data_IF_309134819099
#
_entry.id   IF_309134819099
#
_cell.length_a   1.000
_cell.length_b   1.000
_cell.length_c   1.000
_cell.angle_alpha   90.00
_cell.angle_beta   90.00
_cell.angle_gamma   90.00
#
_symmetry.space_group_name_H-M   'P 1'
#
loop_
_entity.id
_entity.type
_entity.pdbx_description
1 polymer ?
#
# COMPACT_ATOMS: atom_id res chain seq x y z
N UNK A 1 -34.46 8.37 8.38
CA UNK A 1 -33.76 7.00 8.65
C UNK A 1 -32.89 7.56 9.85
N UNK A 2 -33.12 6.55 10.51
CA UNK A 2 -31.67 7.12 11.68
C UNK A 2 -30.46 5.79 11.21
N UNK A 3 -29.87 6.30 10.70
CA UNK A 3 -28.02 5.02 10.19
C UNK A 3 -27.50 4.68 12.25
N UNK A 4 -28.25 3.36 12.14
CA UNK A 4 -27.84 3.01 13.55
C UNK A 4 -25.78 2.76 13.02
N UNK A 5 -25.49 3.93 14.03
CA UNK A 5 -23.95 3.49 13.85
C UNK A 5 -23.44 2.19 14.69
N UNK A 6 -23.20 1.42 14.15
CA UNK A 6 -22.59 -0.14 14.20
C UNK A 6 -21.11 0.65 15.37
N UNK A 7 -21.18 0.18 16.35
CA UNK A 7 -19.95 0.50 17.13
C UNK A 7 -18.52 -0.09 15.94
N UNK A 8 -17.69 0.03 16.42
CA UNK A 8 -16.23 -0.03 16.01
C UNK A 8 -16.28 -1.34 16.17
N UNK A 9 -16.57 -2.24 15.10
CA UNK A 9 -16.35 -3.75 14.93
C UNK A 9 -14.89 -3.86 14.96
N UNK A 10 -14.26 -4.59 15.87
CA UNK A 10 -13.14 -5.52 15.43
C UNK A 10 -12.89 -5.99 14.23
N UNK A 11 -13.85 -6.55 13.34
CA UNK A 11 -13.84 -7.55 12.19
C UNK A 11 -13.73 -6.82 10.97
N UNK A 12 -14.35 -5.60 11.21
CA UNK A 12 -14.36 -4.39 10.05
C UNK A 12 -13.51 -3.52 9.58
N UNK A 13 -12.42 -2.86 8.46
CA UNK A 13 -11.65 -2.31 8.38
C UNK A 13 -12.76 -0.70 8.74
N UNK A 14 -11.72 0.32 9.46
CA UNK A 14 -12.30 1.56 9.70
C UNK A 14 -12.49 1.80 8.29
N UNK A 15 -13.34 2.77 7.84
CA UNK A 15 -13.60 3.32 6.32
C UNK A 15 -13.45 5.11 6.14
N UNK A 16 -12.28 4.92 5.52
CA UNK A 16 -11.98 6.89 4.95
C UNK A 16 -13.04 7.31 4.26
N UNK A 17 -13.90 8.37 4.37
CA UNK A 17 -14.99 9.20 4.02
C UNK A 17 -13.82 10.38 3.64
N UNK A 18 -13.00 10.48 3.54
CA UNK A 18 -12.72 11.82 3.71
C UNK A 18 -12.09 12.63 4.48
N UNK A 19 -12.35 12.47 5.27
CA UNK A 19 -12.72 13.18 7.13
C UNK A 19 -11.75 12.21 8.16
N UNK A 20 -11.23 12.92 9.27
CA UNK A 20 -10.57 12.76 10.16
C UNK A 20 -9.75 11.50 9.71
N UNK A 21 -8.76 11.40 8.76
CA UNK A 21 -7.64 10.38 8.00
C UNK A 21 -6.77 10.35 10.08
N UNK A 22 -6.47 11.12 10.92
CA UNK A 22 -5.57 10.36 11.69
C UNK A 22 -6.18 9.37 12.74
N UNK A 23 -7.24 9.72 12.97
CA UNK A 23 -8.49 8.64 13.31
C UNK A 23 -8.46 7.28 13.04
N UNK A 24 -8.87 7.66 11.25
CA UNK A 24 -8.65 6.18 10.24
C UNK A 24 -7.08 5.42 10.20
N UNK A 25 -6.18 6.15 9.66
CA UNK A 25 -4.64 6.28 10.26
C UNK A 25 -4.54 5.42 11.25
N UNK A 26 -4.70 5.51 12.56
CA UNK A 26 -4.64 4.67 13.56
C UNK A 26 -5.52 3.88 13.63
N UNK A 27 -6.45 3.60 13.13
CA UNK A 27 -7.30 2.22 13.34
C UNK A 27 -7.21 1.56 12.40
N UNK A 28 -6.47 1.82 11.10
CA UNK A 28 -6.43 0.98 9.95
C UNK A 28 -4.52 0.31 10.49
N UNK A 29 -4.19 0.96 11.42
CA UNK A 29 -2.41 0.58 11.49
C UNK A 29 -2.84 -0.81 12.17
N UNK A 30 -3.69 -0.42 13.53
CA UNK A 30 -4.02 -1.62 14.35
C UNK A 30 -4.80 -2.79 13.71
N UNK A 31 -5.60 -2.35 13.15
CA UNK A 31 -6.49 -3.12 12.31
C UNK A 31 -5.59 -4.31 11.05
N UNK A 32 -4.53 -3.30 10.22
CA UNK A 32 -3.95 -4.77 9.59
C UNK A 32 -2.85 -5.63 10.16
N UNK A 33 -2.07 -4.50 11.50
CA UNK A 33 -1.24 -5.60 12.51
C UNK A 33 -2.13 -6.98 13.24
N UNK A 34 -3.12 -6.41 13.32
CA UNK A 34 -3.90 -7.55 14.08
C UNK A 34 -4.89 -8.52 13.29
N UNK A 35 -4.90 -8.05 12.14
CA UNK A 35 -5.59 -9.21 11.00
C UNK A 35 -4.47 -10.07 10.28
N UNK A 36 -3.25 -9.58 9.97
CA UNK A 36 -2.27 -10.17 9.80
C UNK A 36 -0.90 -9.18 10.14
N UNK A 37 0.17 -10.42 10.78
CA UNK A 37 1.28 -9.18 11.46
C UNK A 37 2.33 -9.25 9.71
N UNK A 38 2.20 -10.06 8.65
CA UNK A 38 3.03 -10.44 7.56
C UNK A 38 2.38 -9.14 6.76
N UNK A 39 1.64 -8.88 6.51
CA UNK A 39 0.65 -7.77 5.88
C UNK A 39 1.46 -6.73 6.23
N UNK A 40 1.64 -6.53 7.60
CA UNK A 40 2.09 -5.34 8.22
C UNK A 40 3.36 -5.01 7.82
N UNK A 41 3.99 -6.31 7.72
CA UNK A 41 5.53 -5.87 7.52
C UNK A 41 5.61 -5.21 5.64
N UNK A 42 5.00 -6.00 4.83
CA UNK A 42 5.19 -6.22 3.79
C UNK A 42 4.87 -4.64 3.52
N UNK A 43 3.59 -4.37 4.10
CA UNK A 43 3.07 -2.70 4.23
C UNK A 43 4.52 -1.46 4.10
N UNK A 44 5.40 -1.76 5.47
CA UNK A 44 6.34 -1.33 6.13
C UNK A 44 7.58 -1.38 5.14
N UNK A 45 7.88 -2.72 4.29
CA UNK A 45 9.02 -2.58 3.89
C UNK A 45 8.86 -2.35 2.87
N UNK A 46 7.68 -2.56 1.66
CA UNK A 46 7.43 -2.27 0.23
C UNK A 46 7.36 -3.55 -0.13
N UNK A 47 7.64 -3.73 -1.45
CA UNK A 47 6.88 -5.16 -2.58
C UNK A 47 8.08 -4.62 -3.43
N UNK A 48 9.06 -5.30 -3.85
CA UNK A 48 9.98 -5.29 -5.23
C UNK A 48 9.19 -6.80 -6.05
N UNK A 49 8.46 -6.28 -7.30
CA UNK A 49 8.43 -7.69 -7.94
C UNK A 49 9.42 -8.15 -8.17
N UNK A 50 9.30 -9.39 -8.52
CA UNK A 50 10.15 -10.32 -9.04
C UNK A 50 10.77 -9.85 -10.39
N UNK A 51 12.07 -9.83 -11.24
CA UNK A 51 12.26 -9.15 -11.67
C UNK A 51 13.61 -10.16 -12.63
N UNK A 52 13.62 -10.42 -13.69
CA UNK A 52 14.69 -11.53 -14.50
C UNK A 52 15.70 -10.32 -15.72
N UNK A 53 16.97 -10.63 -15.80
CA UNK A 53 17.61 -10.20 -17.15
C UNK A 53 17.40 -10.91 -18.09
N UNK A 54 16.83 -10.83 -19.36
CA UNK A 54 16.71 -11.25 -20.66
C UNK A 54 17.56 -10.51 -21.32
N UNK A 55 18.46 -10.81 -22.07
CA UNK A 55 19.22 -10.04 -23.16
C UNK A 55 19.56 -8.69 -22.80
N UNK A 56 20.20 -8.59 -21.10
CA UNK A 56 20.62 -7.43 -20.97
C UNK A 56 19.20 -6.05 -20.19
N UNK A 57 18.06 -6.89 -20.68
CA UNK A 57 16.74 -5.99 -19.94
C UNK A 57 16.01 -6.44 -19.21
N UNK A 58 15.58 -5.89 -17.88
CA UNK A 58 15.32 -6.30 -17.01
C UNK A 58 13.81 -6.07 -17.17
N UNK A 59 13.08 -7.25 -17.37
CA UNK A 59 11.97 -7.85 -17.58
C UNK A 59 11.00 -8.27 -16.09
N UNK A 60 9.68 -8.24 -16.13
CA UNK A 60 9.15 -9.18 -15.05
C UNK A 60 9.38 -10.54 -15.38
N UNK A 61 9.78 -11.69 -13.96
CA UNK A 61 10.09 -12.77 -14.17
C UNK A 61 8.34 -13.79 -14.01
N UNK A 62 8.37 -14.67 -14.87
CA UNK A 62 7.16 -15.33 -14.92
C UNK A 62 6.65 -15.95 -13.71
N UNK A 63 5.37 -15.91 -13.30
CA UNK A 63 5.21 -16.30 -11.96
C UNK A 63 5.34 -17.78 -11.54
N UNK A 64 5.33 -18.23 -12.97
CA UNK A 64 5.47 -19.96 -12.73
C UNK A 64 7.13 -20.19 -12.12
N UNK A 65 7.77 -19.46 -12.14
CA UNK A 65 9.27 -19.55 -12.19
C UNK A 65 9.46 -18.68 -10.36
N UNK A 66 8.28 -18.13 -9.84
CA UNK A 66 8.91 -17.13 -8.90
C UNK A 66 9.14 -18.78 -7.58
N UNK A 67 10.25 -18.23 -6.64
CA UNK A 67 10.61 -18.85 -5.56
C UNK A 67 9.40 -18.48 -4.29
N UNK A 68 9.18 -19.28 -3.47
CA UNK A 68 8.38 -19.61 -2.67
C UNK A 68 8.03 -18.40 -1.61
N UNK A 69 9.84 -17.79 -1.54
CA UNK A 69 9.63 -16.44 -1.20
C UNK A 69 9.01 -15.33 -1.56
N UNK A 70 9.11 -15.55 -3.15
CA UNK A 70 8.64 -14.36 -3.72
C UNK A 70 7.16 -14.49 -4.11
N UNK A 71 6.80 -15.45 -4.48
CA UNK A 71 5.23 -15.75 -4.16
C UNK A 71 4.87 -15.32 -2.98
N UNK A 72 5.43 -15.56 -1.82
CA UNK A 72 4.94 -14.96 -0.47
C UNK A 72 5.23 -13.31 0.17
N UNK A 73 5.65 -12.78 -0.42
CA UNK A 73 6.05 -11.31 -0.71
C UNK A 73 4.86 -10.72 -1.47
N UNK A 74 4.32 -11.61 -2.34
CA UNK A 74 3.31 -10.94 -3.83
C UNK A 74 2.17 -11.22 -2.51
N UNK A 75 1.55 -12.10 -1.63
CA UNK A 75 0.86 -12.71 -1.72
C UNK A 75 0.26 -11.21 -0.28
N UNK A 76 1.46 -11.06 0.69
CA UNK A 76 1.26 -10.54 1.42
C UNK A 76 1.32 -8.74 1.26
N UNK A 77 1.94 -8.54 -0.31
CA UNK A 77 1.45 -6.97 -0.01
C UNK A 77 0.24 -6.93 -0.89
N UNK A 78 -0.63 -7.60 -1.47
CA UNK A 78 -1.80 -8.07 -1.61
C UNK A 78 -2.81 -8.04 -0.54
N UNK A 79 -2.92 -8.71 0.25
CA UNK A 79 -3.62 -8.44 1.39
C UNK A 79 -3.51 -6.82 2.28
N UNK A 80 -2.36 -6.87 2.17
CA UNK A 80 -2.11 -4.95 2.75
C UNK A 80 -2.64 -3.95 1.91
N UNK A 81 -2.73 -4.34 0.45
CA UNK A 81 -3.41 -3.51 -0.39
C UNK A 81 -4.82 -3.61 -0.25
N UNK A 82 -5.71 -5.23 -0.42
CA UNK A 82 -6.54 -5.26 -0.28
C UNK A 82 -7.20 -4.77 0.87
N UNK A 83 -6.68 -4.93 2.07
CA UNK A 83 -6.79 -4.31 3.36
C UNK A 83 -7.37 -3.07 3.63
N UNK A 84 -6.27 -2.07 2.45
CA UNK A 84 -6.08 -0.14 2.35
C UNK A 84 -7.55 -0.32 1.83
N UNK A 85 -7.90 -0.38 0.74
CA UNK A 85 -8.92 -0.75 -0.77
C UNK A 85 -10.34 -0.89 0.44
N UNK A 86 -10.31 -1.90 0.82
CA UNK A 86 -11.63 -2.40 1.69
C UNK A 86 -11.69 -0.80 3.13
N UNK A 87 -10.80 -0.18 3.55
CA UNK A 87 -10.55 0.54 4.33
C UNK A 87 -10.70 2.04 3.76
N UNK A 88 -10.91 2.21 2.43
CA UNK A 88 -11.60 3.66 1.79
C UNK A 88 -12.94 3.52 0.99
N UNK A 89 -13.91 4.61 1.22
CA UNK A 89 -14.58 5.36 0.33
C UNK A 89 -14.32 5.59 -1.20
N UNK A 90 -15.58 5.35 -2.08
CA UNK A 90 -14.89 5.68 -3.45
C UNK A 90 -14.18 6.87 -3.42
N UNK A 91 -14.20 7.92 -3.27
CA UNK A 91 -14.02 8.87 -3.49
C UNK A 91 -12.07 9.00 -3.50
N UNK A 92 -12.22 8.46 -2.62
CA UNK A 92 -10.97 7.95 -1.87
C UNK A 92 -10.04 6.71 -2.27
N UNK A 93 -10.82 6.02 -2.98
CA UNK A 93 -10.58 4.48 -3.85
C UNK A 93 -10.12 5.16 -4.91
N UNK A 94 -10.71 6.11 -5.32
CA UNK A 94 -10.07 6.33 -7.14
C UNK A 94 -8.92 7.13 -6.93
N UNK A 95 -8.16 7.60 -6.09
CA UNK A 95 -6.89 8.30 -5.57
C UNK A 95 -5.77 7.30 -5.23
N UNK A 96 -6.10 5.77 -4.84
CA UNK A 96 -5.32 4.84 -5.22
C UNK A 96 -5.59 3.70 -6.10
N UNK A 97 -6.50 3.44 -6.72
CA UNK A 97 -6.73 2.31 -7.24
C UNK A 97 -6.01 1.87 -8.69
N UNK A 98 -5.31 2.69 -9.06
CA UNK A 98 -3.99 2.34 -10.08
C UNK A 98 -2.59 1.48 -9.19
N UNK A 99 -2.64 2.00 -7.64
CA UNK A 99 -1.32 1.31 -7.17
C UNK A 99 -1.42 -0.21 -7.28
N UNK A 100 -0.72 -0.74 -7.67
CA UNK A 100 -0.19 -2.01 -7.13
C UNK A 100 0.65 -2.97 -5.95
N UNK A 101 1.11 -1.44 -5.55
CA UNK A 101 2.28 -1.21 -4.43
C UNK A 101 1.28 -1.53 -2.96
N UNK A 102 1.02 -1.95 -1.71
CA UNK A 102 0.49 -1.48 -0.76
C UNK A 102 1.56 0.02 -0.54
N UNK A 103 2.30 -0.21 0.03
CA UNK A 103 3.15 1.12 0.46
C UNK A 103 3.03 2.00 -0.39
N UNK A 104 3.06 1.93 -1.54
CA UNK A 104 2.37 3.13 -2.49
C UNK A 104 0.88 3.48 -2.50
N UNK A 105 -0.01 2.81 -2.13
CA UNK A 105 -1.22 3.13 -1.69
C UNK A 105 -1.51 4.20 -0.53
N UNK A 106 -0.72 3.35 0.51
CA UNK A 106 -0.78 3.99 2.11
C UNK A 106 0.14 5.47 1.89
N UNK A 107 1.43 5.54 1.01
CA UNK A 107 2.34 6.61 0.78
C UNK A 107 1.01 7.68 -0.16
N UNK A 108 0.04 7.90 -0.64
CA UNK A 108 -0.77 8.36 -1.46
C UNK A 108 -1.60 9.10 -0.47
N UNK A 109 -2.17 8.18 0.16
CA UNK A 109 -3.05 8.51 1.20
C UNK A 109 -1.93 9.88 2.01
N UNK A 110 -1.29 9.14 2.72
CA UNK A 110 -0.24 10.38 3.81
C UNK A 110 -0.50 11.90 2.76
N UNK A 111 0.10 11.44 1.56
CA UNK A 111 0.45 12.66 0.69
C UNK A 111 -0.71 13.51 0.68
N UNK A 112 -1.93 13.14 0.30
CA UNK A 112 -3.33 13.26 0.02
C UNK A 112 -4.01 14.35 1.71
N UNK A 113 -3.97 13.06 2.49
CA UNK A 113 -4.46 13.84 3.72
C UNK A 113 -3.31 14.67 4.73
N UNK A 114 -2.35 14.45 4.57
CA UNK A 114 -1.41 15.29 5.80
C UNK A 114 -0.38 16.04 4.97
N UNK A 115 -0.66 16.53 3.59
CA UNK A 115 -0.02 17.54 2.77
C UNK A 115 1.96 17.29 2.97
N UNK A 116 2.22 16.16 3.08
CA UNK A 116 3.67 15.93 3.15
C UNK A 116 4.02 16.16 1.60
N UNK A 117 4.94 17.10 0.72
CA UNK A 117 5.39 17.34 0.15
C UNK A 117 6.71 16.55 0.06
N UNK A 118 6.90 15.57 -0.84
CA UNK A 118 8.46 14.31 -0.94
C UNK A 118 9.57 16.26 -0.95
N UNK A 119 10.43 15.37 -0.16
CA UNK A 119 12.16 15.78 -0.07
C UNK A 119 12.76 15.23 -1.80
N UNK A 120 12.47 15.64 -2.34
CA UNK A 120 13.13 15.53 -3.58
C UNK A 120 14.41 15.55 -3.50
N UNK A 121 15.64 14.90 -3.05
CA UNK A 121 16.68 14.22 -2.62
C UNK A 121 17.25 12.80 -3.08
N UNK A 122 16.76 12.36 -3.77
CA UNK A 122 17.27 11.04 -4.07
C UNK A 122 17.32 10.83 -5.88
N UNK A 123 17.41 11.75 -6.72
CA UNK A 123 17.70 11.94 -7.96
C UNK A 123 19.18 12.26 -8.02
N UNK A 124 20.28 11.97 -8.15
CA UNK A 124 20.93 12.36 -8.22
C UNK A 124 21.17 11.86 -9.96
N UNK A 125 21.39 12.96 -10.76
CA UNK A 125 21.82 12.77 -11.86
C UNK A 125 22.91 13.48 -11.72
N UNK A 126 24.08 12.45 -12.19
CA UNK A 126 25.58 12.36 -12.42
C UNK A 126 25.28 13.06 -13.61
N UNK A 127 25.50 14.62 -13.85
CA UNK A 127 25.80 14.24 -15.27
C UNK A 127 27.41 14.52 -15.40
N UNK A 128 27.57 13.70 -16.26
CA UNK A 128 29.23 13.58 -16.92
C UNK A 128 29.47 14.70 -17.37
N UNK A 129 30.68 15.49 -17.38
CA UNK A 129 31.51 16.47 -18.12
C UNK A 129 32.17 16.32 -18.80
N UNK A 130 32.71 15.76 -19.93
CA UNK A 130 33.99 15.97 -20.37
C UNK A 130 35.22 17.14 -19.51
#
# INVERSE_FOLDING_TARGET
MEIIREGPSASRPPVLDGKNYSYWKSRMIFFIKTLDGKAWRALVAGYDPPMIIVNGVSVPKPEVDWTDDEEQASVENARALNTIFNGVDLNVFELINSCSIAKEAWKTLEVAYEGTYFQSNDFKITVDNN
#
